data_IF_314430026515
#
_entry.id   IF_314430026515
#
_cell.length_a   1.000
_cell.length_b   1.000
_cell.length_c   1.000
_cell.angle_alpha   90.00
_cell.angle_beta   90.00
_cell.angle_gamma   90.00
#
_symmetry.space_group_name_H-M   'P 1'
#
loop_
_entity.id
_entity.type
_entity.pdbx_description
1 polymer ?
#
# COMPACT_ATOMS: atom_id res chain seq x y z
N UNK A 1 14.35 11.15 20.67
CA UNK A 1 14.88 10.24 20.51
C UNK A 1 15.37 10.91 18.90
N UNK A 2 16.64 10.71 18.58
CA UNK A 2 17.57 11.60 17.60
C UNK A 2 16.96 11.08 16.05
N UNK A 3 16.65 11.35 15.01
CA UNK A 3 16.06 10.49 13.96
C UNK A 3 17.25 9.86 13.23
N UNK A 4 16.53 8.51 13.02
CA UNK A 4 18.05 7.62 12.05
C UNK A 4 18.71 8.75 11.00
N UNK A 5 19.31 8.54 10.99
CA UNK A 5 20.45 8.75 9.67
C UNK A 5 19.93 7.62 8.21
N UNK A 6 19.57 8.30 7.12
CA UNK A 6 18.86 7.95 6.45
C UNK A 6 19.60 8.17 4.62
N UNK A 7 20.00 7.51 4.27
CA UNK A 7 21.12 7.56 2.89
C UNK A 7 20.30 8.83 2.03
N UNK A 8 20.09 9.60 1.68
CA UNK A 8 18.94 10.73 0.45
C UNK A 8 18.82 9.89 -0.56
N UNK A 9 19.20 8.89 -1.35
CA UNK A 9 19.39 8.29 -2.11
C UNK A 9 17.75 6.95 -2.01
N UNK A 10 17.78 6.54 -0.77
CA UNK A 10 17.15 5.33 -0.23
C UNK A 10 16.25 6.50 -0.25
N UNK A 11 16.09 7.30 0.68
CA UNK A 11 14.45 8.40 0.82
C UNK A 11 14.46 8.90 -0.94
N UNK A 12 15.15 9.25 -1.72
CA UNK A 12 14.34 9.28 -2.89
C UNK A 12 13.77 8.57 -3.55
N UNK A 13 14.23 7.37 -3.78
CA UNK A 13 13.80 6.06 -4.35
C UNK A 13 12.31 5.82 -3.69
N UNK A 14 12.60 5.62 -2.39
CA UNK A 14 10.92 5.40 -1.65
C UNK A 14 9.90 6.63 -1.78
N UNK A 15 10.40 7.81 -1.74
CA UNK A 15 9.72 9.14 -2.24
C UNK A 15 8.76 8.57 -3.54
N UNK A 16 9.93 8.55 -4.50
CA UNK A 16 9.60 8.73 -6.14
C UNK A 16 8.58 7.74 -6.19
N UNK A 17 8.79 6.14 -5.14
CA UNK A 17 8.11 5.06 -5.40
C UNK A 17 6.87 5.07 -5.22
N UNK A 18 6.27 6.59 -4.07
CA UNK A 18 4.95 6.21 -3.58
C UNK A 18 4.42 7.02 -3.97
N UNK A 19 5.43 8.41 -4.66
CA UNK A 19 4.51 9.60 -5.44
C UNK A 19 4.07 9.36 -6.52
N UNK A 20 4.43 8.17 -7.45
CA UNK A 20 3.87 7.74 -8.80
C UNK A 20 2.56 7.08 -8.62
N UNK A 21 2.21 6.58 -7.50
CA UNK A 21 0.90 6.05 -7.34
C UNK A 21 -0.61 7.30 -7.41
N UNK A 22 0.19 8.50 -7.15
CA UNK A 22 -0.99 9.13 -6.35
C UNK A 22 -2.00 9.78 -7.94
N UNK A 23 -3.55 10.03 -8.02
CA UNK A 23 -4.11 10.18 -8.63
C UNK A 23 -4.64 8.42 -9.45
N UNK A 24 -3.89 7.91 -9.63
CA UNK A 24 -3.89 6.09 -10.44
C UNK A 24 -5.50 6.10 -10.20
N UNK A 25 -6.13 5.63 -11.27
CA UNK A 25 -7.30 5.09 -10.93
C UNK A 25 -7.66 3.77 -11.39
N UNK A 26 -8.01 2.75 -10.57
CA UNK A 26 -8.08 1.56 -10.97
C UNK A 26 -9.34 0.69 -11.04
N UNK A 27 -9.66 0.28 -12.42
CA UNK A 27 -10.90 -0.34 -12.63
C UNK A 27 -11.19 -1.38 -13.59
N UNK A 28 -9.99 -2.48 -13.75
CA UNK A 28 -9.69 -3.77 -14.09
C UNK A 28 -10.19 -4.74 -12.81
N UNK A 29 -11.27 -5.24 -13.20
CA UNK A 29 -11.97 -6.27 -12.81
C UNK A 29 -13.30 -6.92 -13.60
N UNK A 30 -12.76 -8.17 -14.48
CA UNK A 30 -13.81 -8.72 -15.12
C UNK A 30 -15.08 -9.32 -15.01
N UNK A 31 -15.19 -10.33 -13.87
CA UNK A 31 -16.13 -10.87 -12.94
C UNK A 31 -15.42 -10.91 -11.60
N UNK A 32 -16.93 -11.12 -11.13
CA UNK A 32 -17.24 -11.30 -9.49
C UNK A 32 -16.50 -12.17 -8.72
N UNK A 33 -15.17 -11.95 -8.13
CA UNK A 33 -14.73 -12.63 -6.88
C UNK A 33 -15.53 -13.76 -5.90
N UNK A 34 -16.59 -13.62 -5.80
CA UNK A 34 -17.11 -14.46 -5.20
C UNK A 34 -18.34 -15.60 -5.62
N UNK A 35 -18.72 -15.17 -6.78
CA UNK A 35 -19.54 -16.40 -7.76
C UNK A 35 -19.17 -16.49 -9.40
N UNK A 36 -18.42 -15.29 -9.72
CA UNK A 36 -18.19 -15.37 -11.49
C UNK A 36 -18.90 -14.71 -11.96
N UNK A 37 -19.96 -14.11 -11.67
CA UNK A 37 -21.38 -13.72 -12.27
C UNK A 37 -20.40 -12.16 -12.66
N UNK A 38 -21.68 -11.61 -13.98
CA UNK A 38 -21.18 -10.08 -14.22
C UNK A 38 -21.39 -9.30 -13.42
N UNK A 39 -20.12 -8.22 -13.88
CA UNK A 39 -20.54 -7.08 -12.88
C UNK A 39 -21.29 -5.98 -13.82
N UNK A 40 -21.58 -5.14 -13.63
CA UNK A 40 -21.92 -3.66 -13.49
C UNK A 40 -21.84 -2.56 -12.60
N UNK A 41 -20.78 -1.71 -13.64
CA UNK A 41 -20.30 -0.84 -12.63
C UNK A 41 -21.35 0.48 -11.85
N UNK A 42 -20.47 0.31 -10.93
CA UNK A 42 -21.06 1.49 -9.42
C UNK A 42 -20.96 2.49 -9.26
N UNK A 43 -19.41 3.08 -8.95
CA UNK A 43 -19.40 4.14 -8.89
C UNK A 43 -17.64 4.33 -8.40
N UNK A 44 -16.84 5.20 -7.89
CA UNK A 44 -15.68 5.20 -8.04
C UNK A 44 -15.17 5.51 -6.78
N UNK A 45 -14.45 5.04 -5.67
CA UNK A 45 -14.11 4.94 -4.36
C UNK A 45 -13.21 5.58 -4.03
N UNK A 46 -12.86 6.98 -3.92
CA UNK A 46 -11.30 7.36 -3.57
C UNK A 46 -10.70 7.13 -2.17
N UNK A 47 -9.99 6.79 -2.33
CA UNK A 47 -8.90 5.99 -1.43
C UNK A 47 -7.29 6.47 -0.98
N UNK A 48 -7.26 6.60 0.54
CA UNK A 48 -5.97 6.76 1.07
C UNK A 48 -5.02 5.74 0.40
N UNK A 49 -3.95 6.39 -0.09
CA UNK A 49 -2.60 5.33 -0.32
C UNK A 49 -1.40 5.78 0.59
N UNK A 50 -1.04 6.93 0.88
CA UNK A 50 -0.33 7.24 2.12
C UNK A 50 -0.06 8.35 2.53
N UNK A 51 0.39 8.98 3.59
CA UNK A 51 0.50 10.18 4.32
C UNK A 51 2.53 10.80 3.92
N UNK A 52 2.81 11.44 3.06
CA UNK A 52 4.12 11.88 2.54
C UNK A 52 4.69 13.45 3.30
N UNK A 53 5.31 13.62 3.70
CA UNK A 53 6.51 14.77 4.22
C UNK A 53 7.22 15.18 3.27
N UNK A 54 6.96 15.81 2.73
CA UNK A 54 7.19 16.45 0.97
C UNK A 54 7.62 17.96 1.50
N UNK A 55 9.15 18.46 1.27
CA UNK A 55 9.26 19.89 1.70
C UNK A 55 8.93 20.37 2.54
N UNK A 56 9.09 19.63 4.19
CA UNK A 56 7.94 20.03 5.28
C UNK A 56 6.21 20.32 4.99
N UNK A 57 5.73 19.45 4.48
CA UNK A 57 4.87 20.15 3.82
C UNK A 57 4.14 18.43 3.69
N UNK A 58 2.90 18.34 4.44
CA UNK A 58 2.03 17.30 4.26
C UNK A 58 1.28 17.29 3.47
N UNK A 59 1.33 15.42 2.72
CA UNK A 59 0.66 15.51 1.50
C UNK A 59 -0.09 14.58 1.53
N UNK A 60 -1.31 14.19 1.28
CA UNK A 60 -1.77 12.59 1.43
C UNK A 60 -1.95 12.28 -0.21
N UNK A 61 -1.63 11.03 -0.68
CA UNK A 61 -1.40 10.57 -1.71
C UNK A 61 -2.69 9.93 -1.90
N UNK A 62 -3.67 9.50 -3.09
CA UNK A 62 -4.98 9.27 -3.00
C UNK A 62 -5.09 8.54 -4.50
N UNK A 63 -5.66 7.48 -4.47
CA UNK A 63 -5.95 6.31 -5.68
C UNK A 63 -7.76 6.75 -5.73
N UNK A 64 -8.25 6.18 -6.64
CA UNK A 64 -9.55 6.03 -7.18
C UNK A 64 -9.75 4.46 -7.47
N UNK A 65 -10.70 3.86 -6.89
CA UNK A 65 -10.78 2.49 -7.15
C UNK A 65 -12.49 2.60 -7.58
N UNK A 66 -12.64 2.07 -8.76
CA UNK A 66 -13.81 1.43 -9.51
C UNK A 66 -14.39 0.14 -8.46
N UNK A 67 -15.78 0.46 -8.15
CA UNK A 67 -16.84 -0.37 -7.70
C UNK A 67 -17.64 -0.78 -8.69
N UNK A 68 -17.94 -2.25 -8.09
CA UNK A 68 -18.66 -2.96 -8.98
C UNK A 68 -19.75 -3.95 -8.57
N UNK A 69 -21.32 -3.49 -8.65
CA UNK A 69 -22.33 -4.66 -8.18
C UNK A 69 -22.08 -6.09 -8.93
N UNK A 70 -22.04 -6.97 -8.59
CA UNK A 70 -22.64 -8.15 -9.27
C UNK A 70 -23.98 -8.65 -9.42
N UNK A 71 -24.28 -8.47 -10.73
CA UNK A 71 -26.28 -9.02 -11.11
C UNK A 71 -26.12 -10.34 -10.63
N UNK A 72 -25.27 -11.32 -10.39
CA UNK A 72 -25.83 -12.45 -9.77
C UNK A 72 -25.93 -12.95 -8.03
N UNK A 73 -25.45 -12.36 -7.08
CA UNK A 73 -25.47 -12.67 -5.96
C UNK A 73 -25.07 -10.89 -5.48
N UNK A 74 -25.36 -9.85 -6.06
CA UNK A 74 -25.82 -8.41 -5.23
C UNK A 74 -24.30 -8.08 -5.05
N UNK A 75 -23.37 -8.78 -4.35
CA UNK A 75 -22.52 -8.63 -3.84
C UNK A 75 -21.80 -7.39 -4.70
N UNK A 76 -21.04 -6.20 -3.64
CA UNK A 76 -20.73 -5.10 -3.83
C UNK A 76 -18.54 -5.76 -4.38
N UNK A 77 -17.78 -5.60 -5.09
CA UNK A 77 -16.89 -5.38 -5.27
C UNK A 77 -16.38 -4.23 -5.98
N UNK A 78 -14.66 -4.37 -5.59
CA UNK A 78 -13.73 -3.51 -5.97
C UNK A 78 -12.70 -3.91 -7.07
N UNK A 79 -12.32 -3.33 -8.16
CA UNK A 79 -11.32 -2.81 -8.97
C UNK A 79 -9.67 -4.09 -8.41
N UNK A 80 -9.14 -4.58 -9.29
CA UNK A 80 -7.62 -4.91 -8.56
C UNK A 80 -6.82 -3.54 -7.95
N UNK A 81 -6.99 -4.01 -7.26
CA UNK A 81 -6.11 -2.64 -6.03
C UNK A 81 -4.79 -3.09 -5.43
N UNK A 82 -4.06 -2.14 -4.96
CA UNK A 82 -2.47 -2.23 -4.48
C UNK A 82 -2.89 -2.12 -2.87
N UNK A 83 -3.91 -2.91 -2.45
CA UNK A 83 -3.89 -2.63 -0.73
C UNK A 83 -4.24 -4.17 -0.14
N UNK A 84 -3.52 -4.33 0.72
CA UNK A 84 -3.34 -5.60 1.37
C UNK A 84 -5.20 -5.44 2.02
N UNK A 85 -5.92 -6.76 1.96
CA UNK A 85 -7.03 -6.62 2.92
C UNK A 85 -7.30 -6.42 3.97
N UNK A 86 -9.05 -5.47 4.53
CA UNK A 86 -8.80 -4.58 5.51
C UNK A 86 -7.72 -3.52 5.56
N UNK A 87 -6.60 -3.45 5.31
CA UNK A 87 -5.71 -2.19 5.12
C UNK A 87 -6.41 -0.95 4.85
N UNK A 88 -5.69 0.35 5.56
CA UNK A 88 -6.08 1.72 5.14
C UNK A 88 -4.82 2.38 4.68
N UNK A 89 -3.46 2.00 4.30
CA UNK A 89 -2.48 2.35 3.72
C UNK A 89 -1.92 1.07 1.92
N UNK A 90 -1.44 1.79 1.40
CA UNK A 90 -1.15 1.18 0.46
C UNK A 90 -0.46 0.02 0.58
N UNK A 91 0.16 -1.16 -0.25
CA UNK A 91 1.09 -2.56 -0.08
C UNK A 91 2.05 -2.10 0.44
N UNK A 92 2.52 -0.69 -0.70
CA UNK A 92 4.59 -0.88 -0.38
C UNK A 92 4.64 0.20 0.48
N UNK A 93 3.68 0.69 1.46
CA UNK A 93 3.87 1.38 3.25
C UNK A 93 3.75 0.68 4.03
N UNK A 94 3.03 -0.84 3.15
CA UNK A 94 2.73 -2.20 4.55
C UNK A 94 4.16 -3.10 4.43
N UNK A 95 4.56 -2.96 2.99
CA UNK A 95 5.53 -3.48 2.98
C UNK A 95 6.99 -3.41 3.42
N UNK A 96 7.19 -1.79 3.57
CA UNK A 96 8.11 -1.25 4.05
C UNK A 96 8.29 -1.69 5.15
N UNK A 97 7.21 -1.60 6.05
CA UNK A 97 6.76 -1.74 7.44
C UNK A 97 7.15 -3.11 7.91
N UNK A 98 7.09 -4.55 7.14
CA UNK A 98 7.52 -5.39 7.38
C UNK A 98 8.73 -5.47 7.14
N UNK A 99 9.63 -5.14 5.97
CA UNK A 99 10.89 -5.42 5.63
C UNK A 99 11.53 -4.58 6.60
N UNK A 100 11.21 -3.32 7.46
CA UNK A 100 12.29 -2.52 8.28
C UNK A 100 12.10 -3.65 9.28
N UNK A 101 11.00 -4.38 9.76
CA UNK A 101 10.59 -4.99 11.24
C UNK A 101 11.48 -5.43 10.96
N UNK A 102 12.65 -6.33 10.22
CA UNK A 102 13.27 -7.85 9.71
C UNK A 102 14.43 -7.22 10.55
N UNK A 103 14.78 -6.50 10.41
CA UNK A 103 16.34 -5.99 11.16
C UNK A 103 15.78 -4.89 12.30
N UNK A 104 15.32 -3.98 12.46
CA UNK A 104 14.87 -3.54 13.27
C UNK A 104 13.73 -4.03 14.24
N UNK A 105 13.27 -3.58 15.72
CA UNK A 105 12.10 -3.53 16.64
C UNK A 105 11.36 -2.70 15.81
N UNK A 106 10.09 -3.36 16.00
CA UNK A 106 8.60 -2.69 15.06
C UNK A 106 8.39 -1.00 15.79
N UNK A 107 8.99 -1.03 17.16
CA UNK A 107 8.26 0.70 17.51
C UNK A 107 9.66 1.51 17.02
N UNK A 108 10.69 1.18 16.14
CA UNK A 108 11.65 2.17 15.68
C UNK A 108 11.58 2.33 14.25
N UNK A 109 10.67 1.54 13.52
CA UNK A 109 10.20 1.04 12.16
C UNK A 109 9.64 2.88 11.65
N UNK A 110 8.53 3.41 12.58
CA UNK A 110 7.73 4.54 12.23
C UNK A 110 8.88 5.92 12.24
N UNK A 111 9.70 5.70 12.78
CA UNK A 111 10.62 6.75 13.02
C UNK A 111 11.19 6.95 11.47
N UNK A 112 12.21 5.04 11.11
CA UNK A 112 12.92 5.15 10.12
C UNK A 112 12.22 5.65 8.61
N UNK A 113 10.73 5.34 8.59
CA UNK A 113 9.49 5.99 7.38
C UNK A 113 9.59 7.48 7.65
N UNK A 114 9.30 7.87 8.69
CA UNK A 114 9.49 9.67 9.18
C UNK A 114 10.83 9.87 8.29
N UNK A 115 12.11 9.56 8.77
CA UNK A 115 13.15 9.65 8.14
C UNK A 115 13.06 10.34 6.42
N UNK A 116 12.30 8.94 6.34
CA UNK A 116 12.22 9.10 4.51
C UNK A 116 11.01 10.06 4.31
N UNK A 117 10.22 10.68 5.15
CA UNK A 117 9.20 11.49 4.73
C UNK A 117 8.13 10.72 4.47
N UNK A 118 7.42 9.41 4.85
CA UNK A 118 6.35 8.20 5.58
C UNK A 118 5.75 8.97 6.55
N UNK A 119 4.59 9.46 6.66
CA UNK A 119 3.97 9.04 7.75
C UNK A 119 2.92 7.82 8.52
N UNK A 120 3.25 7.42 9.41
CA UNK A 120 2.84 6.19 9.67
C UNK A 120 2.62 6.07 11.11
N UNK A 121 1.85 5.92 11.85
CA UNK A 121 1.50 5.85 13.34
C UNK A 121 1.89 4.34 13.67
N UNK A 122 2.58 4.23 14.69
CA UNK A 122 3.42 3.16 15.54
C UNK A 122 2.33 1.69 15.95
N UNK A 123 0.96 2.36 15.81
CA UNK A 123 -0.06 1.34 16.19
C UNK A 123 -0.78 0.96 14.89
N UNK A 124 -0.78 1.36 13.74
CA UNK A 124 -0.81 0.71 12.62
C UNK A 124 0.54 -0.26 12.12
N UNK A 125 1.47 0.31 12.50
CA UNK A 125 2.56 -0.14 11.85
C UNK A 125 2.70 -1.45 13.21
N UNK A 126 2.70 -1.67 14.02
CA UNK A 126 2.11 -2.90 14.68
C UNK A 126 1.22 -4.02 13.73
N UNK A 127 0.16 -3.62 13.61
CA UNK A 127 -0.86 -3.82 13.04
C UNK A 127 -0.40 -4.92 12.03
N UNK A 128 0.10 -3.86 11.14
CA UNK A 128 0.44 -4.52 9.80
C UNK A 128 1.49 -5.44 10.05
N UNK A 129 2.65 -5.24 10.84
CA UNK A 129 3.76 -6.27 10.70
C UNK A 129 3.23 -8.23 11.53
N UNK A 130 1.91 -7.88 12.45
CA UNK A 130 1.39 -8.85 12.84
C UNK A 130 0.26 -9.34 12.07
N UNK A 131 -0.03 -8.76 11.21
CA UNK A 131 -1.29 -9.23 10.48
C UNK A 131 -0.40 -10.05 9.17
N UNK A 132 0.15 -9.25 8.53
CA UNK A 132 0.75 -9.75 7.09
C UNK A 132 1.88 -10.97 7.39
N UNK A 133 1.62 -11.65 6.93
CA UNK A 133 2.20 -12.93 6.85
C UNK A 133 4.02 -12.99 6.37
N UNK A 134 4.60 -12.61 7.02
CA UNK A 134 6.39 -11.87 6.74
C UNK A 134 7.10 -12.41 5.51
N UNK A 135 6.42 -14.27 5.30
CA UNK A 135 7.02 -14.42 4.59
C UNK A 135 6.79 -14.40 2.65
N UNK A 136 5.72 -13.58 2.17
CA UNK A 136 5.33 -13.21 1.13
C UNK A 136 6.85 -12.00 1.31
N UNK A 137 7.21 -10.88 1.79
CA UNK A 137 7.92 -9.42 1.77
C UNK A 137 9.14 -9.84 1.88
N UNK A 138 9.43 -10.94 2.88
CA UNK A 138 10.54 -11.86 3.38
C UNK A 138 11.30 -12.19 2.26
N UNK A 139 10.84 -12.74 0.99
CA UNK A 139 11.33 -13.05 -0.05
C UNK A 139 11.52 -12.23 -0.87
N UNK A 140 10.18 -11.14 -1.13
CA UNK A 140 10.27 -10.22 -1.60
C UNK A 140 11.16 -8.85 -1.48
N UNK A 141 12.42 -9.09 -0.88
CA UNK A 141 12.91 -8.03 -0.36
C UNK A 141 14.39 -7.99 -0.56
N UNK A 142 15.05 -6.90 -1.23
CA UNK A 142 16.59 -6.88 -1.07
C UNK A 142 17.30 -6.00 0.08
N UNK A 143 18.08 -6.95 0.88
CA UNK A 143 18.94 -6.28 1.60
C UNK A 143 20.01 -5.14 1.29
N UNK A 144 19.93 -3.91 1.83
CA UNK A 144 20.54 -3.07 1.55
C UNK A 144 21.48 -2.69 3.41
N UNK A 145 22.62 -2.85 2.54
CA UNK A 145 23.61 -2.96 3.93
C UNK A 145 23.98 -0.86 3.90
N UNK A 146 23.52 -0.30 4.33
CA UNK A 146 23.33 1.24 4.50
C UNK A 146 24.46 1.62 5.40
N UNK A 147 24.71 1.19 6.71
CA UNK A 147 25.78 1.27 7.83
C UNK A 147 25.59 0.21 8.64
N UNK A 148 27.03 0.11 9.39
CA UNK A 148 27.86 -0.62 10.29
C UNK A 148 27.14 -1.31 11.42
N UNK A 149 25.59 -0.54 11.35
CA UNK A 149 24.54 -1.05 12.31
C UNK A 149 23.64 -1.84 12.20
N UNK A 150 22.80 -1.37 11.40
CA UNK A 150 21.45 -2.03 10.93
C UNK A 150 21.38 -1.92 9.17
N UNK A 151 21.35 -2.79 8.52
CA UNK A 151 20.85 -2.77 7.15
C UNK A 151 19.85 -2.73 6.90
N UNK A 152 19.04 -2.18 6.09
CA UNK A 152 18.13 -1.70 5.50
C UNK A 152 16.86 -2.26 4.62
N UNK A 153 15.90 -3.27 4.59
CA UNK A 153 15.52 -3.84 3.55
C UNK A 153 14.59 -2.88 2.73
N UNK A 154 14.57 -3.40 1.56
CA UNK A 154 13.87 -2.41 0.86
C UNK A 154 12.62 -3.38 -0.68
N UNK A 155 11.82 -3.85 0.02
CA UNK A 155 10.31 -4.60 -0.96
C UNK A 155 10.53 -3.97 -2.61
N UNK A 156 10.84 -5.36 -3.20
CA UNK A 156 10.63 -4.97 -4.14
C UNK A 156 9.40 -4.07 -5.09
N UNK A 157 8.08 -4.27 -4.29
CA UNK A 157 7.35 -3.08 -4.65
C UNK A 157 7.83 -1.73 -4.99
N UNK A 158 8.35 -1.17 -3.71
CA UNK A 158 8.85 -0.02 -3.54
C UNK A 158 10.21 -0.29 -4.92
N UNK A 159 11.02 -1.00 -5.08
CA UNK A 159 12.12 -0.87 -6.41
C UNK A 159 11.39 -0.57 -7.53
N UNK A 160 10.33 -1.91 -8.19
CA UNK A 160 9.89 -1.51 -9.41
C UNK A 160 8.65 -0.40 -9.17
N UNK A 161 8.06 0.36 -8.06
CA UNK A 161 7.36 1.48 -8.27
C UNK A 161 8.48 2.76 -8.46
N UNK A 162 10.05 2.64 -7.94
CA UNK A 162 10.71 3.58 -8.18
C UNK A 162 11.24 3.39 -9.87
N UNK A 163 11.38 2.69 -10.01
CA UNK A 163 12.14 2.01 -11.62
C UNK A 163 10.66 2.58 -12.37
N UNK A 164 9.35 2.17 -12.19
CA UNK A 164 8.81 2.86 -13.08
C UNK A 164 8.22 4.41 -12.94
N UNK A 165 8.75 4.96 -11.58
CA UNK A 165 8.93 6.50 -11.68
C UNK A 165 10.13 7.12 -13.00
N UNK A 166 10.78 6.34 -12.59
CA UNK A 166 11.53 7.08 -13.54
C UNK A 166 12.20 6.95 -14.82
N UNK A 167 11.11 5.88 -15.17
CA UNK A 167 11.32 5.84 -16.59
C UNK A 167 10.03 6.29 -17.37
N UNK A 168 9.11 7.58 -16.63
CA UNK A 168 7.92 7.93 -16.53
C UNK A 168 8.61 9.04 -17.57
N UNK A 169 8.07 9.73 -18.77
CA UNK A 169 8.43 10.71 -19.28
C UNK A 169 7.10 11.57 -18.75
N UNK A 170 7.38 13.54 -18.37
CA UNK A 170 6.75 14.25 -17.62
C UNK A 170 5.28 14.41 -18.70
N UNK A 171 4.15 14.15 -18.15
CA UNK A 171 3.03 14.21 -18.47
C UNK A 171 2.23 12.65 -19.14
N UNK A 172 2.91 11.59 -18.83
CA UNK A 172 2.26 10.51 -19.27
C UNK A 172 1.45 9.71 -18.32
N UNK A 173 0.55 9.42 -18.54
CA UNK A 173 -0.83 9.31 -17.28
C UNK A 173 -0.46 7.43 -17.61
N UNK A 174 -0.42 6.92 -15.93
CA UNK A 174 0.17 5.76 -15.68
C UNK A 174 -0.87 4.83 -15.69
N UNK A 175 -0.11 3.49 -16.48
CA UNK A 175 -1.47 2.54 -16.25
C UNK A 175 -1.40 1.62 -15.05
N UNK A 176 -2.81 1.47 -14.46
CA UNK A 176 -2.84 0.66 -13.52
C UNK A 176 -2.14 -0.39 -13.56
N UNK A 177 -2.28 -1.20 -14.52
CA UNK A 177 -1.77 -2.69 -15.03
C UNK A 177 -0.48 -2.26 -13.97
N UNK A 178 0.23 -1.37 -14.88
CA UNK A 178 2.13 -1.84 -14.19
C UNK A 178 2.20 -1.20 -13.00
N UNK A 179 1.26 -0.49 -12.09
CA UNK A 179 0.93 -0.47 -10.58
C UNK A 179 0.90 -2.16 -9.72
N UNK A 180 -0.19 -2.47 -10.66
CA UNK A 180 -0.66 -3.64 -9.51
C UNK A 180 0.93 -4.22 -9.97
N UNK A 181 1.36 -5.02 -10.89
CA UNK A 181 2.21 -5.33 -11.35
C UNK A 181 3.57 -5.19 -10.43
N UNK A 182 4.24 -4.02 -10.40
CA UNK A 182 5.25 -3.57 -9.20
C UNK A 182 4.86 -3.60 -8.29
N UNK A 183 3.62 -3.54 -7.49
CA UNK A 183 3.18 -4.16 -6.19
C UNK A 183 2.41 -5.60 -6.37
N UNK A 184 3.10 -6.54 -6.97
CA UNK A 184 2.16 -7.92 -7.08
C UNK A 184 0.92 -8.41 -7.13
N UNK A 185 -0.16 -7.62 -7.24
CA UNK A 185 -1.50 -7.41 -7.39
C UNK A 185 -1.89 -7.83 -8.40
N UNK A 186 -2.84 -8.87 -8.22
CA UNK A 186 -3.50 -9.36 -7.46
C UNK A 186 -2.83 -10.00 -6.46
N UNK A 187 -2.70 -9.95 -5.04
CA UNK A 187 -1.63 -10.82 -4.04
C UNK A 187 -2.00 -12.25 -4.20
N UNK A 188 -3.08 -12.92 -4.59
CA UNK A 188 -3.69 -14.18 -5.09
C UNK A 188 -5.03 -14.18 -5.71
N UNK A 189 -5.12 -15.34 -6.27
CA UNK A 189 -7.04 -15.43 -6.75
C UNK A 189 -7.51 -15.08 -5.20
N UNK A 190 -8.42 -13.99 -5.17
CA UNK A 190 -9.59 -14.16 -4.37
C UNK A 190 -10.39 -15.14 -4.21
N UNK A 191 -9.88 -16.48 -4.19
CA UNK A 191 -10.57 -16.95 -3.96
C UNK A 191 -11.39 -17.44 -2.29
N UNK A 192 -12.81 -17.13 -2.69
CA UNK A 192 -13.66 -16.70 -1.50
C UNK A 192 -13.38 -17.83 -0.15
N UNK A 193 -12.55 -17.33 0.36
CA UNK A 193 -12.20 -18.39 2.14
C UNK A 193 -12.97 -17.00 2.48
N UNK A 194 -14.14 -17.66 3.16
CA UNK A 194 -15.04 -16.92 4.48
C UNK A 194 -14.68 -16.19 5.56
N UNK A 195 -13.69 -14.99 5.03
CA UNK A 195 -13.24 -14.14 5.78
C UNK A 195 -14.34 -13.55 6.57
N UNK A 196 -14.91 -13.10 8.26
CA UNK A 196 -15.53 -12.62 8.37
C UNK A 196 -15.39 -11.31 8.61
N UNK A 197 -16.31 -10.48 7.86
CA UNK A 197 -16.03 -9.00 7.72
C UNK A 197 -15.97 -8.33 8.84
N UNK A 198 -15.48 -7.54 9.51
CA UNK A 198 -15.19 -7.00 11.21
C UNK A 198 -16.52 -6.39 11.14
N UNK A 199 -17.26 -6.42 11.75
CA UNK A 199 -18.39 -6.54 12.35
C UNK A 199 -18.10 -4.87 12.41
N UNK A 200 -19.02 -3.71 11.73
CA UNK A 200 -19.32 -2.80 12.40
C UNK A 200 -19.05 -2.56 13.59
N UNK A 201 -18.67 -2.37 14.86
CA UNK A 201 -18.73 -1.98 15.65
C UNK A 201 -18.75 -0.40 16.35
N UNK A 202 -19.86 0.23 15.66
CA UNK A 202 -20.57 1.37 16.33
C UNK A 202 -19.39 2.93 16.42
N UNK A 203 -19.72 3.84 16.06
CA UNK A 203 -20.72 4.83 17.08
C UNK A 203 -21.36 5.42 16.24
N UNK A 204 -23.11 5.69 16.35
CA UNK A 204 -24.45 6.57 16.39
C UNK A 204 -23.71 7.24 17.66
N UNK A 205 -22.85 8.50 17.54
CA UNK A 205 -22.99 10.06 18.44
C UNK A 205 -23.25 10.71 17.17
N UNK A 206 -24.89 10.93 17.18
CA UNK A 206 -25.16 12.57 16.63
C UNK A 206 -26.02 13.13 17.83
N UNK A 207 -26.26 13.81 18.45
CA UNK A 207 -27.84 14.44 19.09
C UNK A 207 -27.51 13.86 20.99
N UNK A 208 -27.68 15.25 21.25
CA UNK A 208 -27.19 16.14 22.73
C UNK A 208 -27.16 15.41 24.26
#
# INVERSE_FOLDING_TARGET
>A
MKPPKILPIVAAIVQSAISIVDGVTFTGHSVCPACGGPLAGYDTKRKQYAHLLINNEQRTMYVSVKRFYCKSCDKLCYADEPFYPNTRMGSAIIDLCVAFSMTMSVNRVPAYLAAMGIIVDRSSCRLYVQHICSCHVRINSRYLDIDNKYGIHLPLSVLSLSTLAYRRDIGEHIDESKVLEACSFPSAPRKAKNFPLPQKRWINRELF
#
